data_IF_265065374306
#
_entry.id   IF_265065374306
#
_cell.length_a   1.000
_cell.length_b   1.000
_cell.length_c   1.000
_cell.angle_alpha   90.00
_cell.angle_beta   90.00
_cell.angle_gamma   90.00
#
_symmetry.space_group_name_H-M   'P 1'
#
loop_
_entity.id
_entity.type
_entity.pdbx_description
1 polymer ?
#
# COMPACT_ATOMS: atom_id res chain seq x y z
N UNK A 1 10.18 13.95 -0.72
CA UNK A 1 8.81 13.95 0.37
C UNK A 1 8.81 14.80 1.53
N UNK A 2 7.93 15.47 1.86
CA UNK A 2 7.78 16.45 2.70
C UNK A 2 8.14 16.31 4.48
N UNK A 3 8.62 16.99 4.92
CA UNK A 3 9.54 16.65 6.03
C UNK A 3 8.43 16.04 7.24
N UNK A 4 7.29 17.14 7.42
CA UNK A 4 6.64 16.10 8.38
C UNK A 4 5.81 15.30 7.97
N UNK A 5 5.62 14.93 6.98
CA UNK A 5 5.13 13.20 6.02
C UNK A 5 6.45 12.56 6.93
N UNK A 6 7.84 12.84 6.82
CA UNK A 6 8.72 12.16 6.86
C UNK A 6 8.98 11.34 8.21
N UNK A 7 8.82 12.87 8.97
CA UNK A 7 8.88 12.39 10.23
C UNK A 7 7.66 11.57 10.81
N UNK A 8 6.32 11.80 10.64
CA UNK A 8 5.46 10.78 11.01
C UNK A 8 5.23 9.10 10.82
N UNK A 9 6.07 9.15 8.94
CA UNK A 9 6.62 7.47 8.86
C UNK A 9 7.83 7.21 9.83
N UNK A 10 8.83 7.55 10.12
CA UNK A 10 9.54 7.10 11.13
C UNK A 10 9.34 6.84 12.41
N UNK A 11 8.06 7.93 13.41
CA UNK A 11 7.75 7.54 14.26
C UNK A 11 6.72 6.41 14.37
N UNK A 12 5.69 6.10 13.59
CA UNK A 12 5.10 4.59 13.01
C UNK A 12 5.75 3.50 12.84
N UNK A 13 7.39 3.70 11.86
CA UNK A 13 8.11 2.93 12.10
C UNK A 13 8.76 2.38 13.59
N UNK A 14 8.85 2.81 14.25
CA UNK A 14 9.57 2.81 15.62
C UNK A 14 8.53 2.38 16.58
N UNK A 15 7.16 2.92 16.34
CA UNK A 15 6.32 2.37 17.67
C UNK A 15 5.89 0.53 16.69
N UNK A 16 5.96 0.12 15.40
CA UNK A 16 5.58 -0.87 15.06
C UNK A 16 6.86 -1.99 15.07
N UNK A 17 8.18 -1.37 15.12
CA UNK A 17 9.54 -2.41 15.32
C UNK A 17 9.36 -3.36 16.51
N UNK A 18 8.72 -3.10 17.43
CA UNK A 18 9.22 -3.93 18.34
C UNK A 18 8.05 -5.13 18.45
N UNK A 19 6.52 -5.03 17.63
CA UNK A 19 5.81 -6.16 16.90
C UNK A 19 5.81 -6.59 15.97
N UNK A 20 6.57 -6.44 14.71
CA UNK A 20 7.39 -7.13 13.57
C UNK A 20 8.34 -7.46 13.94
N UNK A 21 9.43 -7.30 15.17
CA UNK A 21 10.79 -8.32 15.22
C UNK A 21 10.10 -9.06 16.26
N UNK A 22 8.80 -9.34 17.03
CA UNK A 22 8.95 -10.33 17.77
C UNK A 22 8.09 -11.59 17.56
N UNK A 23 6.87 -11.15 15.88
CA UNK A 23 5.93 -12.02 15.34
C UNK A 23 6.96 -12.14 13.96
N UNK A 24 7.13 -11.09 12.94
CA UNK A 24 7.53 -10.97 11.72
C UNK A 24 6.32 -11.65 11.14
N UNK A 25 5.40 -11.20 11.47
CA UNK A 25 3.92 -11.48 10.97
C UNK A 25 3.75 -10.13 9.93
N UNK A 26 3.20 -10.11 9.11
CA UNK A 26 3.08 -9.32 8.05
C UNK A 26 1.50 -8.83 8.20
N UNK A 27 0.42 -9.49 8.88
CA UNK A 27 -0.94 -9.45 8.76
C UNK A 27 -1.03 -8.47 10.26
N UNK A 28 -0.39 -9.42 11.15
CA UNK A 28 -0.43 -8.66 12.74
C UNK A 28 0.08 -7.23 12.27
N UNK A 29 1.39 -6.97 11.25
CA UNK A 29 1.82 -5.70 11.22
C UNK A 29 0.55 -4.81 10.46
N UNK A 30 0.11 -5.58 9.28
CA UNK A 30 -0.89 -4.42 8.73
C UNK A 30 -2.57 -4.45 9.42
N UNK A 31 -2.53 -4.80 10.26
CA UNK A 31 -3.59 -5.20 11.38
C UNK A 31 -3.50 -3.74 12.09
N UNK A 32 -1.64 -3.57 12.73
CA UNK A 32 -1.22 -2.97 13.61
C UNK A 32 -1.63 -1.25 12.94
N UNK A 33 -1.23 -1.51 11.80
CA UNK A 33 -0.98 0.05 10.95
C UNK A 33 -2.72 0.64 10.80
N UNK A 34 -3.18 -0.24 10.21
CA UNK A 34 -4.74 0.08 10.18
C UNK A 34 -5.17 0.58 11.45
N UNK A 35 -4.89 0.09 12.91
CA UNK A 35 -5.43 0.39 13.96
C UNK A 35 -4.77 1.86 14.49
N UNK A 36 -3.60 2.40 14.10
CA UNK A 36 -3.68 3.20 14.53
C UNK A 36 -3.74 4.56 13.49
N UNK A 37 -4.53 4.37 12.13
CA UNK A 37 -4.74 5.23 10.82
C UNK A 37 -3.62 5.56 9.85
N UNK A 38 -2.77 4.55 10.04
CA UNK A 38 -1.96 4.40 8.76
C UNK A 38 -2.34 3.62 7.78
N UNK A 39 -2.75 4.28 6.73
CA UNK A 39 -3.30 3.98 5.71
C UNK A 39 -2.99 4.26 4.13
N UNK A 40 -2.96 3.53 3.34
CA UNK A 40 -2.54 3.80 1.82
C UNK A 40 -0.83 3.99 1.82
N UNK A 41 -0.71 4.96 0.78
CA UNK A 41 0.50 5.12 0.95
C UNK A 41 1.53 5.11 2.22
N UNK A 42 1.40 6.03 2.71
CA UNK A 42 1.80 5.97 4.14
C UNK A 42 2.02 4.45 4.82
N UNK A 43 1.34 3.68 4.71
CA UNK A 43 1.66 2.54 5.55
C UNK A 43 2.39 1.50 4.68
N UNK A 44 2.16 1.62 3.29
CA UNK A 44 3.16 0.91 2.60
C UNK A 44 4.95 1.65 2.61
N UNK A 45 5.09 2.46 2.94
CA UNK A 45 6.32 3.69 3.43
C UNK A 45 6.90 3.15 4.79
N UNK A 46 5.71 2.77 5.89
CA UNK A 46 6.21 2.25 6.84
C UNK A 46 6.38 0.64 6.67
N UNK A 47 5.72 0.15 6.01
CA UNK A 47 6.48 -1.73 5.58
C UNK A 47 7.18 -1.37 5.05
N UNK A 48 7.53 -0.83 4.08
CA UNK A 48 8.95 -0.66 3.23
C UNK A 48 10.05 -0.40 4.00
N UNK A 49 9.95 0.40 5.20
CA UNK A 49 11.25 1.26 5.99
C UNK A 49 11.00 0.10 6.74
N UNK A 50 10.02 -0.67 7.11
CA UNK A 50 10.64 -2.04 8.20
C UNK A 50 10.80 -3.27 8.05
N UNK A 51 10.81 -3.86 6.87
CA UNK A 51 10.80 -5.09 5.95
C UNK A 51 12.14 -5.09 5.11
N UNK A 52 12.45 -3.83 4.85
CA UNK A 52 14.07 -3.37 4.40
C UNK A 52 13.87 -3.79 2.78
N UNK A 53 12.17 -4.00 2.16
CA UNK A 53 12.23 -4.59 1.16
C UNK A 53 12.08 -3.63 0.06
N UNK A 54 11.45 -3.78 -1.18
CA UNK A 54 11.52 -2.80 -2.45
C UNK A 54 9.77 -2.15 -2.22
N UNK A 55 9.92 -1.05 -3.36
CA UNK A 55 8.51 -0.63 -2.83
C UNK A 55 7.38 -1.81 -3.43
N UNK A 56 7.35 -2.24 -4.69
CA UNK A 56 6.69 -3.46 -4.81
C UNK A 56 6.23 -4.35 -4.20
N UNK A 57 7.02 -4.79 -3.42
CA UNK A 57 6.97 -5.98 -2.37
C UNK A 57 6.32 -4.99 -1.22
N UNK A 58 6.74 -4.17 -0.95
CA UNK A 58 5.53 -3.63 0.54
C UNK A 58 4.16 -3.18 -0.14
N UNK A 59 4.23 -2.86 -0.97
CA UNK A 59 2.55 -2.39 -1.58
C UNK A 59 2.15 -3.76 -1.97
N UNK A 60 2.50 -5.00 -2.42
CA UNK A 60 2.22 -6.05 -2.24
C UNK A 60 2.00 -6.55 -0.89
N UNK A 61 2.76 -6.93 0.13
CA UNK A 61 2.18 -7.15 1.65
C UNK A 61 1.34 -6.17 2.19
N UNK A 62 1.14 -4.82 1.72
CA UNK A 62 -0.20 -4.06 2.16
C UNK A 62 -1.34 -4.73 1.73
N UNK A 63 -1.23 -4.60 0.49
CA UNK A 63 -2.68 -5.04 -0.67
C UNK A 63 -3.16 -6.07 -0.32
N UNK A 64 -2.52 -7.49 -0.70
CA UNK A 64 -2.74 -8.71 -0.02
C UNK A 64 -3.31 -8.71 1.31
N UNK A 65 -2.86 -7.89 2.51
CA UNK A 65 -3.45 -8.32 3.53
C UNK A 65 -4.65 -8.54 3.89
N UNK A 66 -5.21 -9.01 4.36
CA UNK A 66 -7.15 -9.58 4.58
C UNK A 66 -7.90 -8.17 5.35
N UNK A 67 -6.93 -7.35 6.01
CA UNK A 67 -7.62 -6.21 6.59
C UNK A 67 -7.60 -5.02 5.69
N UNK A 68 -6.68 -5.33 4.73
CA UNK A 68 -6.29 -4.10 3.65
C UNK A 68 -7.79 -4.38 2.31
N UNK A 69 -8.49 -4.78 3.02
CA UNK A 69 -9.86 -5.55 1.41
C UNK A 69 -10.06 -4.12 0.98
N UNK A 70 -10.87 -3.10 1.20
CA UNK A 70 -10.84 -1.81 0.61
C UNK A 70 -9.92 -1.26 0.12
N UNK A 71 -8.86 -0.95 0.50
CA UNK A 71 -7.47 -0.59 -0.29
C UNK A 71 -7.29 -1.48 -1.45
N UNK A 72 -7.18 -2.57 -1.18
CA UNK A 72 -7.39 -3.43 -2.92
C UNK A 72 -8.60 -3.24 -3.64
N UNK A 73 -9.52 -3.51 -3.13
CA UNK A 73 -10.64 -3.22 -3.97
C UNK A 73 -10.53 -1.54 -5.05
N UNK A 74 -10.22 -0.60 -3.94
CA UNK A 74 -9.59 0.65 -5.14
C UNK A 74 -8.68 0.52 -5.59
N UNK A 75 -7.72 0.07 -5.46
CA UNK A 75 -6.50 -0.09 -5.67
C UNK A 75 -7.15 -0.50 -7.28
N UNK A 76 -7.74 -1.85 -7.41
CA UNK A 76 -8.58 -2.55 -8.54
C UNK A 76 -9.31 -1.71 -9.38
N UNK A 77 -10.26 -0.89 -8.97
CA UNK A 77 -10.84 0.33 -9.79
C UNK A 77 -9.94 0.80 -10.15
N UNK A 78 -9.41 1.53 -9.78
CA UNK A 78 -8.04 2.43 -10.18
C UNK A 78 -7.27 1.84 -11.02
N UNK A 79 -6.84 0.64 -11.38
CA UNK A 79 -6.23 0.20 -12.13
C UNK A 79 -7.26 0.06 -13.78
N UNK A 80 -8.26 -0.52 -13.42
CA UNK A 80 -9.43 -0.97 -14.05
C UNK A 80 -9.51 0.56 -14.96
N UNK A 81 -9.71 1.34 -14.29
CA UNK A 81 -10.04 3.14 -15.11
C UNK A 81 -8.84 3.37 -15.79
N UNK A 82 -7.67 3.25 -15.16
CA UNK A 82 -6.46 3.58 -16.10
C UNK A 82 -6.03 2.96 -17.26
N UNK A 83 -6.49 1.56 -17.01
CA UNK A 83 -6.49 0.43 -18.05
C UNK A 83 -7.34 0.31 -19.37
N UNK A 84 -8.99 0.73 -18.91
CA UNK A 84 -10.02 1.29 -20.01
C UNK A 84 -9.69 2.72 -20.26
N UNK A 85 -9.13 3.55 -20.05
CA UNK A 85 -8.93 4.73 -20.79
C UNK A 85 -7.92 4.34 -21.72
N UNK A 86 -7.15 3.27 -21.98
CA UNK A 86 -6.49 3.21 -23.08
C UNK A 86 -7.14 2.58 -24.06
N UNK A 87 -8.41 1.86 -24.06
CA UNK A 87 -9.16 1.24 -25.33
C UNK A 87 -10.10 2.32 -25.90
N UNK A 88 -9.74 2.68 -27.12
CA UNK A 88 -10.50 2.95 -28.02
C UNK A 88 -11.01 4.00 -28.71
N UNK A 89 -11.02 4.88 -29.81
CA UNK A 89 -11.70 4.53 -31.08
C UNK A 89 -11.26 4.55 -32.25
N UNK A 90 -10.76 3.37 -32.71
CA UNK A 90 -10.53 3.19 -33.84
C UNK A 90 -11.87 3.31 -34.75
N UNK A 91 -11.74 4.24 -35.78
CA UNK A 91 -13.32 4.74 -36.45
C UNK A 91 -13.53 3.08 -37.41
N UNK A 92 -14.39 3.06 -37.99
CA UNK A 92 -14.74 1.65 -38.58
C UNK A 92 -14.33 2.04 -39.91
N UNK A 93 -13.48 1.24 -40.82
CA UNK A 93 -13.07 1.67 -42.04
C UNK A 93 -14.30 1.29 -42.91
N UNK A 94 -15.25 2.14 -43.66
CA UNK A 94 -15.95 1.92 -44.29
C UNK A 94 -14.88 2.04 -46.12
N UNK A 95 -15.23 0.93 -46.69
CA UNK A 95 -14.76 0.29 -47.78
C UNK A 95 -14.75 1.05 -48.90
#
# INVERSE_FOLDING_TARGET
MDSIRAARIAAVIDMARPAWEAHRDHRALQEFLQGTGCNGIDAVLVTKGLLGCSLVDAQVAFLTAPCRAAELAFHEEAMDALLGTTGEVVPPFNG
#
